data_IF_741256904260
#
_entry.id   IF_741256904260
#
_cell.length_a   1.000
_cell.length_b   1.000
_cell.length_c   1.000
_cell.angle_alpha   90.00
_cell.angle_beta   90.00
_cell.angle_gamma   90.00
#
_symmetry.space_group_name_H-M   'P 1'
#
loop_
_entity.id
_entity.type
_entity.pdbx_description
1 polymer ?
#
# COMPACT_ATOMS: atom_id res chain seq x y z
N UNK A 1 11.66 28.55 -7.64
CA UNK A 1 10.80 27.38 -7.86
C UNK A 1 11.75 26.39 -8.24
N UNK A 2 12.58 26.12 -8.59
CA UNK A 2 13.56 24.72 -9.00
C UNK A 2 13.87 24.22 -6.97
N UNK A 3 14.40 24.99 -6.43
CA UNK A 3 14.50 24.30 -5.06
C UNK A 3 13.76 23.61 -4.63
N UNK A 4 13.00 24.08 -3.72
CA UNK A 4 12.03 23.75 -3.07
C UNK A 4 11.33 22.11 -4.04
N UNK A 5 11.49 21.90 -4.93
CA UNK A 5 10.52 20.65 -5.76
C UNK A 5 11.82 19.80 -5.42
N UNK A 6 13.00 19.87 -5.89
CA UNK A 6 14.15 19.51 -5.79
C UNK A 6 14.34 18.57 -4.57
N UNK A 7 13.82 19.16 -3.22
CA UNK A 7 14.36 18.88 -1.94
C UNK A 7 12.92 17.83 -1.60
N UNK A 8 12.10 17.83 -1.86
CA UNK A 8 10.73 17.40 -1.37
C UNK A 8 10.86 15.62 -2.49
N UNK A 9 11.35 16.30 -3.83
CA UNK A 9 11.65 14.93 -4.67
C UNK A 9 12.59 14.06 -3.66
N UNK A 10 13.63 14.75 -3.69
CA UNK A 10 14.76 13.68 -2.73
C UNK A 10 14.20 13.37 -1.44
N UNK A 11 13.58 13.70 -0.55
CA UNK A 11 12.77 13.16 0.56
C UNK A 11 11.64 12.13 0.37
N UNK A 12 10.81 12.47 -0.78
CA UNK A 12 10.10 11.17 -1.39
C UNK A 12 10.34 9.92 -1.42
N UNK A 13 12.11 10.27 -2.37
CA UNK A 13 12.20 8.89 -2.66
C UNK A 13 13.25 8.38 -1.82
N UNK A 14 13.88 8.94 -0.82
CA UNK A 14 14.83 8.56 0.13
C UNK A 14 13.93 7.92 1.11
N UNK A 15 12.73 8.44 1.14
CA UNK A 15 12.10 7.70 2.20
C UNK A 15 11.13 6.20 1.62
N UNK A 16 11.07 6.32 0.38
CA UNK A 16 10.51 5.07 -0.91
C UNK A 16 11.90 4.26 -0.72
N UNK A 17 12.73 4.86 -0.86
CA UNK A 17 14.27 4.09 -0.87
C UNK A 17 14.27 3.26 0.41
N UNK A 18 14.80 4.27 1.52
CA UNK A 18 14.34 3.53 3.08
C UNK A 18 13.12 2.49 3.70
N UNK A 19 12.52 2.60 2.58
CA UNK A 19 10.88 1.34 3.14
C UNK A 19 11.31 0.19 2.48
N UNK A 20 11.97 0.48 1.17
CA UNK A 20 12.13 -0.51 0.42
C UNK A 20 13.49 -0.81 0.95
N UNK A 21 14.65 -0.67 1.52
CA UNK A 21 16.00 -1.25 1.94
C UNK A 21 15.66 -2.18 3.31
N UNK A 22 15.02 -1.62 3.92
CA UNK A 22 14.72 -2.49 5.10
C UNK A 22 13.75 -3.70 5.05
N UNK A 23 12.44 -3.52 4.06
CA UNK A 23 11.72 -4.93 3.79
C UNK A 23 12.66 -5.95 2.72
N UNK A 24 13.83 -5.50 1.89
CA UNK A 24 15.19 -6.37 1.80
C UNK A 24 16.10 -6.93 2.42
N UNK A 25 16.08 -6.06 3.82
CA UNK A 25 17.28 -6.45 4.63
C UNK A 25 16.83 -7.37 5.55
N UNK A 26 15.58 -7.18 5.91
CA UNK A 26 15.34 -7.95 7.56
C UNK A 26 14.83 -9.45 7.31
N UNK A 27 14.44 -9.85 5.88
CA UNK A 27 13.69 -11.19 5.88
C UNK A 27 12.55 -11.44 6.51
N UNK A 28 11.83 -11.92 5.64
CA UNK A 28 10.47 -12.25 6.87
C UNK A 28 10.21 -11.43 7.11
N UNK A 29 9.84 -9.96 7.54
CA UNK A 29 9.10 -9.28 8.36
C UNK A 29 7.45 -9.32 8.31
N UNK A 30 6.77 -9.13 9.62
CA UNK A 30 5.83 -9.22 10.07
C UNK A 30 5.01 -7.83 10.01
N UNK A 31 3.69 -7.97 9.52
CA UNK A 31 2.98 -6.73 9.79
C UNK A 31 2.51 -6.12 10.71
N UNK A 32 2.71 -6.39 12.10
CA UNK A 32 3.04 -5.46 12.88
C UNK A 32 4.23 -4.72 13.11
N UNK A 33 5.96 -5.85 12.70
CA UNK A 33 7.46 -4.95 12.42
C UNK A 33 7.27 -3.82 11.54
N UNK A 34 6.46 -4.41 10.38
CA UNK A 34 6.17 -2.88 9.15
C UNK A 34 5.81 -1.76 10.13
N UNK A 35 4.96 -1.81 10.53
CA UNK A 35 3.78 -0.80 11.29
C UNK A 35 4.73 -0.11 12.44
N UNK A 36 5.67 -0.84 13.23
CA UNK A 36 6.61 -0.30 14.00
C UNK A 36 7.69 0.17 13.34
N UNK A 37 8.26 -0.08 11.91
CA UNK A 37 9.48 0.53 11.72
C UNK A 37 8.62 1.97 10.75
N UNK A 38 7.73 1.76 9.93
CA UNK A 38 7.15 2.98 9.42
C UNK A 38 7.34 4.25 10.66
N UNK A 39 6.62 3.98 12.11
CA UNK A 39 6.72 4.75 13.02
C UNK A 39 7.77 5.26 13.73
N UNK A 40 8.76 4.62 13.33
CA UNK A 40 9.94 4.73 13.87
C UNK A 40 11.04 6.17 12.65
N UNK A 41 10.48 5.39 11.46
CA UNK A 41 10.85 6.79 10.18
C UNK A 41 11.02 7.90 10.69
N UNK A 42 8.95 8.48 11.68
CA UNK A 42 8.27 9.68 11.78
C UNK A 42 8.42 10.62 10.40
N UNK A 43 7.90 10.51 9.82
CA UNK A 43 7.60 10.74 8.20
C UNK A 43 6.61 12.00 8.37
N UNK A 44 7.37 13.02 7.90
CA UNK A 44 6.52 14.13 8.08
C UNK A 44 5.09 14.12 7.76
N UNK A 45 3.64 14.72 8.54
CA UNK A 45 2.53 14.52 8.80
C UNK A 45 2.06 15.81 7.87
N UNK A 46 3.20 16.50 7.31
CA UNK A 46 2.69 17.59 6.66
C UNK A 46 3.08 17.21 4.94
N UNK A 47 3.64 16.44 4.69
CA UNK A 47 4.25 16.00 3.32
C UNK A 47 3.82 14.40 2.96
N UNK A 48 3.83 13.44 4.08
CA UNK A 48 3.00 12.20 3.67
C UNK A 48 2.11 11.96 4.32
N UNK A 49 0.64 11.45 3.73
CA UNK A 49 -0.64 11.15 3.95
C UNK A 49 -0.86 10.10 5.01
N UNK A 50 -0.35 8.63 4.14
CA UNK A 50 -0.02 7.36 4.16
C UNK A 50 1.07 6.34 3.78
N UNK A 51 1.61 5.48 4.81
CA UNK A 51 2.44 4.35 3.80
C UNK A 51 1.75 2.96 3.84
N UNK A 52 1.37 2.54 2.80
CA UNK A 52 0.67 1.12 2.36
C UNK A 52 1.45 0.48 2.07
N UNK A 53 1.31 -0.91 2.43
CA UNK A 53 2.01 -2.33 1.88
C UNK A 53 0.78 -3.13 1.13
N UNK A 54 1.61 -3.61 -0.38
CA UNK A 54 0.62 -4.60 -0.57
C UNK A 54 1.07 -5.74 -1.14
N UNK A 55 0.28 -6.61 -1.20
CA UNK A 55 0.61 -8.05 -1.52
C UNK A 55 0.32 -8.95 -2.80
N UNK A 56 1.29 -9.11 -3.37
CA UNK A 56 0.82 -10.30 -4.61
C UNK A 56 -0.17 -11.41 -4.64
N UNK A 57 -1.25 -11.73 -4.95
CA UNK A 57 -1.66 -12.81 -5.04
C UNK A 57 -2.31 -12.93 -6.57
N UNK A 58 -1.99 -14.64 -6.50
CA UNK A 58 -2.36 -14.80 -7.73
C UNK A 58 -3.60 -15.34 -7.67
N UNK A 59 -4.30 -15.66 -9.01
CA UNK A 59 -6.21 -16.06 -9.50
C UNK A 59 -6.28 -17.40 -8.53
N UNK A 60 -5.03 -18.39 -8.71
CA UNK A 60 -5.29 -19.71 -7.89
C UNK A 60 -5.46 -19.19 -6.61
N UNK A 61 -4.82 -18.00 -5.87
CA UNK A 61 -4.40 -18.29 -4.91
C UNK A 61 -5.92 -17.44 -3.74
N UNK A 62 -6.19 -16.42 -4.46
CA UNK A 62 -7.39 -15.50 -3.98
C UNK A 62 -8.05 -16.44 -2.99
N UNK A 63 -8.68 -17.16 -3.26
CA UNK A 63 -10.21 -17.68 -1.85
C UNK A 63 -9.65 -18.11 -0.92
N UNK A 64 -8.10 -18.60 -1.22
CA UNK A 64 -7.57 -18.77 0.58
C UNK A 64 -7.06 -17.98 1.03
N UNK A 65 -6.44 -16.45 0.25
CA UNK A 65 -6.29 -15.14 0.58
C UNK A 65 -7.07 -14.59 1.02
N UNK A 66 -8.32 -14.42 0.87
CA UNK A 66 -9.51 -13.91 1.35
C UNK A 66 -9.95 -14.80 2.69
N UNK A 67 -9.55 -16.05 2.67
CA UNK A 67 -10.05 -16.83 4.17
C UNK A 67 -9.16 -16.19 5.23
N UNK A 68 -7.89 -16.44 5.12
CA UNK A 68 -6.66 -16.09 6.07
C UNK A 68 -6.83 -14.34 6.25
N UNK A 69 -7.13 -13.47 5.02
CA UNK A 69 -6.66 -12.23 5.64
C UNK A 69 -8.04 -11.56 6.31
N UNK A 70 -9.56 -12.20 6.11
CA UNK A 70 -10.32 -11.99 6.74
C UNK A 70 -10.27 -12.65 8.32
N UNK A 71 -9.58 -13.67 8.66
CA UNK A 71 -9.36 -14.03 9.97
C UNK A 71 -8.19 -13.05 10.56
N UNK A 72 -7.55 -12.28 9.87
CA UNK A 72 -6.35 -11.48 10.55
C UNK A 72 -7.18 -10.39 10.50
N UNK A 73 -8.69 -9.89 10.00
CA UNK A 73 -9.63 -8.85 9.79
C UNK A 73 -10.36 -8.86 11.08
N UNK A 74 -10.41 -10.35 11.86
CA UNK A 74 -11.63 -10.51 12.48
C UNK A 74 -11.94 -9.98 14.08
N UNK A 75 -10.95 -9.13 15.14
CA UNK A 75 -11.12 -8.18 15.01
C UNK A 75 -12.15 -7.54 15.53
N UNK A 76 -13.23 -7.84 15.39
CA UNK A 76 -14.44 -6.46 15.67
C UNK A 76 -15.30 -6.10 14.29
N UNK A 77 -14.89 -7.07 13.27
CA UNK A 77 -15.23 -7.07 11.99
C UNK A 77 -16.25 -8.40 11.56
N UNK A 78 -17.59 -8.07 11.01
CA UNK A 78 -18.20 -9.42 10.45
C UNK A 78 -17.68 -10.27 9.66
N UNK A 79 -17.73 -11.82 9.78
CA UNK A 79 -16.98 -12.66 9.08
C UNK A 79 -17.90 -11.85 7.54
N UNK A 80 -16.64 -12.44 6.64
CA UNK A 80 -16.63 -11.62 4.82
C UNK A 80 -16.47 -12.78 4.35
N UNK A 81 -17.43 -13.28 3.14
CA UNK A 81 -17.22 -14.40 2.34
C UNK A 81 -16.28 -13.79 0.76
N UNK A 82 -16.08 -12.70 1.10
CA UNK A 82 -15.23 -12.00 -0.18
C UNK A 82 -14.31 -11.17 0.50
N UNK A 83 -13.52 -10.20 -0.22
CA UNK A 83 -12.91 -9.18 0.18
C UNK A 83 -13.93 -8.12 -0.85
N UNK A 84 -14.24 -7.98 -1.53
CA UNK A 84 -15.23 -7.22 -2.28
C UNK A 84 -16.26 -6.92 -1.66
N UNK A 85 -16.82 -7.52 -0.44
CA UNK A 85 -17.63 -7.23 0.85
C UNK A 85 -17.52 -5.89 1.42
N UNK A 86 -15.90 -5.53 1.64
CA UNK A 86 -15.41 -4.18 2.26
C UNK A 86 -16.39 -2.87 1.46
N UNK A 87 -16.68 -2.13 2.23
CA UNK A 87 -17.62 -1.16 1.89
C UNK A 87 -17.15 -0.31 1.15
N UNK A 88 -15.64 -0.18 1.52
CA UNK A 88 -14.75 0.61 0.57
C UNK A 88 -13.42 0.52 -0.50
N UNK A 89 -13.80 -0.37 -1.31
CA UNK A 89 -12.76 -0.89 -2.53
C UNK A 89 -13.56 -0.62 -3.67
N UNK A 90 -12.67 0.17 -4.18
CA UNK A 90 -13.18 0.40 -5.63
C UNK A 90 -13.42 -0.46 -6.70
N UNK A 91 -14.54 -0.47 -7.87
CA UNK A 91 -14.63 -1.36 -8.45
C UNK A 91 -13.41 -1.78 -9.57
N UNK A 92 -12.94 -3.11 -9.40
CA UNK A 92 -11.87 -3.74 -10.05
C UNK A 92 -12.35 -4.04 -11.95
N UNK A 93 -11.33 -4.19 -12.74
CA UNK A 93 -11.58 -4.82 -14.30
C UNK A 93 -11.05 -6.08 -13.49
N UNK A 94 -12.48 -7.48 -14.22
CA UNK A 94 -12.91 -8.73 -14.10
C UNK A 94 -11.63 -9.33 -14.56
N UNK A 95 -10.52 -8.90 -15.03
CA UNK A 95 -9.19 -9.74 -15.85
C UNK A 95 -8.21 -9.53 -15.34
N UNK A 96 -7.64 -9.45 -14.11
CA UNK A 96 -6.27 -9.37 -13.99
C UNK A 96 -5.81 -10.92 -13.22
N UNK A 97 -5.01 -11.31 -14.19
CA UNK A 97 -4.01 -12.66 -13.69
C UNK A 97 -3.62 -12.87 -12.18
N UNK A 98 -3.47 -11.50 -11.77
CA UNK A 98 -2.81 -11.39 -10.59
C UNK A 98 -3.36 -9.72 -9.49
N UNK A 99 -3.19 -9.85 -8.20
CA UNK A 99 -3.79 -9.21 -7.77
C UNK A 99 -2.70 -8.35 -6.68
N UNK A 100 -2.78 -7.12 -6.32
CA UNK A 100 -1.75 -6.46 -5.35
C UNK A 100 -2.94 -5.72 -4.63
N UNK A 101 -3.62 -6.54 -3.51
CA UNK A 101 -4.64 -5.80 -2.35
C UNK A 101 -3.48 -5.05 -1.16
N UNK A 102 -3.53 -3.74 -0.68
CA UNK A 102 -3.33 -3.43 0.49
C UNK A 102 -3.63 -4.19 1.49
N UNK A 103 -2.47 -4.76 2.50
CA UNK A 103 -2.48 -5.69 3.63
C UNK A 103 -2.12 -4.84 4.75
N UNK A 104 -1.42 -3.46 4.54
CA UNK A 104 -1.22 -2.53 5.63
C UNK A 104 -1.35 -1.30 4.92
N UNK A 105 -1.89 -0.64 6.27
CA UNK A 105 -1.79 0.59 6.00
C UNK A 105 -1.63 1.84 7.23
N UNK A 106 -0.78 2.51 7.24
CA UNK A 106 -0.34 3.11 8.20
C UNK A 106 -0.53 4.38 7.90
N UNK A 107 -1.68 5.00 8.36
CA UNK A 107 -2.07 7.00 8.10
C UNK A 107 -1.25 7.51 8.83
N UNK A 108 -0.51 8.52 8.27
CA UNK A 108 0.62 9.35 8.87
C UNK A 108 0.26 11.23 9.60
N UNK A 109 -0.75 11.40 8.25
CA UNK A 109 -1.24 13.02 8.72
C UNK A 109 -2.24 12.69 9.08
N UNK A 110 -2.78 14.20 10.32
CA UNK A 110 -3.97 13.91 10.59
C UNK A 110 -5.27 13.46 9.65
N UNK A 111 -5.10 14.09 8.21
CA UNK A 111 -6.59 14.08 7.42
C UNK A 111 -6.94 12.55 6.83
N UNK A 112 -5.67 11.84 6.83
CA UNK A 112 -5.65 10.75 6.52
C UNK A 112 -6.06 9.42 7.55
N UNK A 113 -5.65 9.70 9.08
CA UNK A 113 -5.92 9.34 10.19
C UNK A 113 -7.34 9.76 10.54
N UNK A 114 -7.98 10.73 10.54
CA UNK A 114 -9.81 10.49 10.66
C UNK A 114 -10.38 10.19 9.27
N UNK A 115 -9.85 10.71 8.22
CA UNK A 115 -10.48 9.59 6.80
C UNK A 115 -10.42 8.02 6.28
N UNK A 116 -9.24 7.64 7.57
CA UNK A 116 -8.81 5.97 7.68
C UNK A 116 -10.20 5.56 8.62
N UNK A 117 -10.87 6.06 9.40
CA UNK A 117 -12.28 5.84 10.08
C UNK A 117 -12.94 5.41 9.20
N UNK A 118 -13.21 6.46 8.12
CA UNK A 118 -14.45 6.08 7.03
C UNK A 118 -14.15 5.29 6.36
N UNK A 119 -13.16 4.99 5.53
CA UNK A 119 -12.52 4.46 4.59
C UNK A 119 -10.76 4.34 4.58
N UNK A 120 -10.89 2.99 5.29
CA UNK A 120 -9.39 2.38 5.02
C UNK A 120 -9.16 1.67 3.53
N UNK A 121 -7.98 2.15 3.11
CA UNK A 121 -7.38 1.76 2.32
C UNK A 121 -7.10 -0.34 2.78
N UNK A 122 -7.05 -0.87 3.38
CA UNK A 122 -7.20 -2.16 3.31
C UNK A 122 -8.14 -2.91 2.36
N UNK A 123 -7.49 -3.96 1.60
CA UNK A 123 -8.04 -4.89 0.23
C UNK A 123 -8.20 -3.92 -1.05
N UNK A 124 -7.96 -2.55 -1.10
CA UNK A 124 -7.90 -1.73 -1.82
C UNK A 124 -6.19 -2.22 -2.69
N UNK A 125 -6.80 -2.29 -3.94
CA UNK A 125 -5.84 -2.40 -4.99
C UNK A 125 -5.33 -1.58 -6.32
N UNK A 126 -4.51 -0.73 -6.60
CA UNK A 126 -3.89 -0.09 -7.23
C UNK A 126 -4.01 0.22 -8.83
N UNK A 127 -4.30 -1.35 -8.98
CA UNK A 127 -4.44 -1.88 -10.81
C UNK A 127 -6.35 -2.23 -10.91
N UNK A 128 -7.02 -1.58 -9.41
CA UNK A 128 -7.92 -1.16 -10.41
C UNK A 128 -8.31 0.33 -10.63
N UNK A 129 -7.21 0.99 -10.86
CA UNK A 129 -7.38 2.35 -11.22
C UNK A 129 -6.55 2.41 -11.94
N UNK A 130 -6.48 3.79 -13.36
CA UNK A 130 -5.78 3.68 -14.37
C UNK A 130 -4.18 4.80 -13.70
N UNK A 131 -4.74 5.59 -12.79
CA UNK A 131 -4.18 6.69 -12.34
C UNK A 131 -2.86 6.08 -11.08
N UNK A 132 -3.20 5.19 -10.67
CA UNK A 132 -2.65 4.24 -9.84
C UNK A 132 -1.90 3.20 -10.42
N UNK A 133 -2.61 2.39 -11.26
CA UNK A 133 -2.48 1.29 -12.35
C UNK A 133 -0.95 1.11 -12.76
N UNK A 134 -0.97 1.89 -13.83
CA UNK A 134 0.19 2.36 -14.45
C UNK A 134 1.66 2.77 -13.50
N UNK A 135 1.62 3.30 -12.77
CA UNK A 135 2.84 3.68 -11.94
C UNK A 135 2.92 2.48 -11.01
N UNK A 136 2.15 1.78 -10.37
CA UNK A 136 2.66 0.59 -9.96
C UNK A 136 2.69 -0.65 -10.75
N UNK A 137 2.59 -1.00 -11.36
CA UNK A 137 3.00 -1.54 -12.76
C UNK A 137 4.64 -1.45 -13.02
N UNK A 138 4.95 -0.20 -13.52
CA UNK A 138 6.22 0.37 -13.62
C UNK A 138 7.07 0.13 -12.72
N UNK A 139 6.99 0.39 -11.34
CA UNK A 139 7.75 -0.23 -10.22
C UNK A 139 7.36 -2.03 -10.16
N UNK A 140 6.88 -2.39 -10.33
CA UNK A 140 6.89 -3.93 -10.50
C UNK A 140 7.54 -4.62 -11.54
N UNK A 141 7.43 -4.09 -12.61
CA UNK A 141 8.52 -4.10 -13.97
C UNK A 141 9.94 -3.85 -14.14
N UNK A 142 10.13 -3.11 -13.73
CA UNK A 142 11.28 -1.99 -13.34
C UNK A 142 12.37 -2.13 -12.51
N UNK A 143 11.36 -2.39 -11.32
CA UNK A 143 12.61 -2.58 -9.85
C UNK A 143 12.56 -1.03 -9.59
N UNK A 144 12.74 0.30 -10.32
CA UNK A 144 13.08 0.84 -9.78
C UNK A 144 11.60 1.95 -9.32
N UNK A 145 11.70 2.99 -8.08
CA UNK A 145 10.19 3.17 -7.39
C UNK A 145 9.78 4.34 -8.86
N UNK A 146 8.45 4.46 -8.81
CA UNK A 146 7.52 4.98 -9.90
C UNK A 146 6.40 5.78 -8.82
N UNK A 147 6.59 6.89 -9.90
CA UNK A 147 5.71 7.91 -9.53
C UNK A 147 4.19 8.11 -10.47
N UNK A 148 3.23 8.40 -9.58
CA UNK A 148 1.53 8.50 -10.08
C UNK A 148 1.40 9.83 -10.45
N UNK A 149 0.47 10.29 -11.55
CA UNK A 149 0.13 11.99 -11.42
C UNK A 149 -0.36 12.32 -10.06
N UNK A 150 -0.70 13.98 -10.62
CA UNK A 150 -1.58 14.04 -8.96
C UNK A 150 -2.85 13.60 -9.06
N UNK A 151 -3.87 13.07 -8.45
CA UNK A 151 -4.68 12.44 -7.47
C UNK A 151 -5.48 13.00 -6.06
N UNK A 152 -7.12 12.82 -6.14
CA UNK A 152 -6.96 12.62 -5.15
C UNK A 152 -7.12 11.31 -4.10
N UNK A 153 -6.67 11.07 -3.13
CA UNK A 153 -7.37 10.04 -1.89
C UNK A 153 -8.29 9.99 -1.52
N UNK A 154 -8.76 8.91 -1.63
CA UNK A 154 -10.21 8.74 -1.78
C UNK A 154 -10.70 8.37 0.21
N UNK A 155 -9.77 8.34 0.51
CA UNK A 155 -10.10 8.26 2.36
C UNK A 155 -10.34 10.00 2.77
N UNK A 156 -9.45 10.95 2.35
CA UNK A 156 -9.28 12.06 2.95
C UNK A 156 -9.75 13.18 1.75
N UNK A 157 -9.92 12.99 0.63
CA UNK A 157 -9.77 13.58 -0.28
C UNK A 157 -9.08 14.75 -0.90
N UNK A 158 -7.83 14.68 -0.46
CA UNK A 158 -6.92 15.53 -0.39
C UNK A 158 -5.85 15.05 -1.79
N UNK A 159 -5.39 16.30 -2.03
CA UNK A 159 -4.58 16.42 -3.40
C UNK A 159 -3.13 15.91 -3.10
N UNK A 160 -2.87 15.06 -4.30
CA UNK A 160 -1.38 14.15 -3.65
C UNK A 160 -1.14 13.04 -5.41
N UNK A 161 0.38 12.47 -4.45
CA UNK A 161 0.84 11.61 -5.47
C UNK A 161 1.34 10.25 -4.98
N UNK A 162 0.96 9.09 -5.93
CA UNK A 162 2.28 7.84 -4.87
C UNK A 162 3.06 7.49 -5.72
N UNK A 163 3.91 7.24 -4.76
CA UNK A 163 5.45 6.48 -4.97
C UNK A 163 5.28 5.41 -4.73
N UNK A 164 4.83 4.09 -5.88
CA UNK A 164 5.36 2.76 -5.52
C UNK A 164 6.71 2.11 -6.06
N UNK A 165 7.41 1.32 -4.68
CA UNK A 165 8.42 0.83 -5.10
C UNK A 165 8.31 -1.27 -4.69
N UNK A 166 9.11 -1.97 -5.89
CA UNK A 166 8.78 -3.22 -5.80
C UNK A 166 9.67 -3.71 -4.61
N UNK A 167 9.41 -4.72 -3.67
CA UNK A 167 10.51 -5.46 -3.00
C UNK A 167 10.18 -7.08 -3.28
N UNK A 168 10.68 -8.03 -3.28
CA UNK A 168 10.93 -9.61 -3.51
C UNK A 168 11.16 -10.05 -2.15
N UNK A 169 11.05 -9.47 -0.75
CA UNK A 169 11.05 -10.48 0.39
C UNK A 169 9.58 -10.70 1.02
N UNK A 170 9.53 -11.90 0.53
CA UNK A 170 8.01 -12.25 2.34
C UNK A 170 8.00 -11.31 3.22
N UNK A 171 6.53 -10.99 3.79
CA UNK A 171 6.18 -10.87 4.81
C UNK A 171 5.87 -11.69 5.41
N UNK A 172 5.68 -12.04 6.79
CA UNK A 172 5.14 -12.87 7.33
C UNK A 172 3.63 -12.42 7.60
N UNK A 173 2.52 -12.58 7.24
CA UNK A 173 1.21 -12.89 7.39
C UNK A 173 0.59 -14.13 7.35
N UNK A 174 -0.25 -14.43 8.49
CA UNK A 174 -0.91 -15.93 8.00
C UNK A 174 -1.66 -16.29 6.91
N UNK A 175 -1.24 -15.21 5.86
CA UNK A 175 -1.58 -15.87 4.50
C UNK A 175 -0.51 -16.59 3.51
N UNK A 176 -0.31 -17.38 3.54
CA UNK A 176 1.17 -18.26 2.70
C UNK A 176 1.25 -17.65 1.39
N UNK A 177 0.61 -16.84 1.18
CA UNK A 177 0.16 -16.89 -0.70
C UNK A 177 0.98 -16.44 -1.46
N UNK A 178 1.56 -15.06 -1.15
CA UNK A 178 2.83 -14.91 -1.93
C UNK A 178 4.31 -14.12 -0.98
N UNK A 179 5.14 -14.53 -1.69
CA UNK A 179 6.45 -13.31 -0.88
C UNK A 179 6.41 -12.31 -1.28
N UNK A 180 5.85 -11.59 -2.73
CA UNK A 180 5.92 -10.43 -3.94
C UNK A 180 5.21 -9.04 -3.10
N UNK A 181 6.11 -8.60 -2.65
CA UNK A 181 5.41 -7.17 -2.22
C UNK A 181 5.54 -5.74 -2.99
N UNK A 182 4.81 -5.19 -2.52
CA UNK A 182 5.14 -3.62 -3.12
C UNK A 182 4.88 -2.49 -1.79
N UNK A 183 5.34 -1.70 -1.64
CA UNK A 183 5.13 -0.31 -1.01
C UNK A 183 4.78 0.75 -1.74
N UNK A 184 3.49 1.46 -1.53
CA UNK A 184 2.74 2.92 -1.98
C UNK A 184 3.04 3.77 -0.42
N UNK A 185 4.02 4.81 -0.98
CA UNK A 185 3.68 5.91 -0.14
C UNK A 185 2.79 7.47 -0.58
N UNK A 186 2.07 7.53 -0.51
CA UNK A 186 0.62 8.43 -0.34
C UNK A 186 1.35 10.07 -0.18
N UNK A 187 1.88 10.80 -1.01
CA UNK A 187 2.45 12.44 -0.29
C UNK A 187 1.49 13.18 -0.85
N UNK A 188 1.17 14.70 0.15
CA UNK A 188 0.04 15.42 0.18
C UNK A 188 0.69 17.22 0.00
#
# INVERSE_FOLDING_TARGET
>A
MNHLQNMFDVQALALVRHLGAYLSTIGNTTIPGFVSYVSLLNPDPASVSAITLYQRVGQADRAQWITDFAEELKQGQPPRDDIWTLPLVTPRPRDLEQLWPCIVQVPISPSAIEGGKTFSLLGFDPLGEPVRAAPMLRALSSGAPAMSEMLRFPNDNSLGFNIYARNKQPVSSKSSVSSDLAIGVHFI
#
